data_IF_295000308044
#
_entry.id   IF_295000308044
#
_cell.length_a   1.000
_cell.length_b   1.000
_cell.length_c   1.000
_cell.angle_alpha   90.00
_cell.angle_beta   90.00
_cell.angle_gamma   90.00
#
_symmetry.space_group_name_H-M   'P 1'
#
loop_
_entity.id
_entity.type
_entity.pdbx_description
1 polymer ?
#
# COMPACT_ATOMS: atom_id res chain seq x y z
N UNK A 1 -13.74 -17.77 -2.83
CA UNK A 1 -14.96 -16.84 -3.65
C UNK A 1 -15.31 -15.17 -3.43
N UNK A 2 -14.87 -14.97 -1.88
CA UNK A 2 -15.69 -14.00 -1.19
C UNK A 2 -14.23 -13.40 -1.19
N UNK A 3 -12.76 -13.06 -1.94
CA UNK A 3 -12.31 -11.92 -2.68
C UNK A 3 -12.19 -11.71 -3.86
N UNK A 4 -12.97 -12.50 -4.78
CA UNK A 4 -13.56 -11.72 -5.69
C UNK A 4 -14.94 -11.05 -6.00
N UNK A 5 -15.71 -11.20 -4.64
CA UNK A 5 -16.87 -10.17 -4.66
C UNK A 5 -16.50 -9.06 -4.35
N UNK A 6 -14.96 -8.35 -3.94
CA UNK A 6 -14.47 -7.80 -3.54
C UNK A 6 -14.25 -6.40 -4.33
N UNK A 7 -13.89 -6.94 -5.59
CA UNK A 7 -13.68 -6.43 -7.11
C UNK A 7 -13.86 -4.90 -7.67
N UNK A 8 -15.66 -5.26 -7.25
CA UNK A 8 -16.40 -4.15 -7.63
C UNK A 8 -16.39 -3.15 -6.56
N UNK A 9 -15.93 -3.27 -5.26
CA UNK A 9 -15.64 -2.04 -4.28
C UNK A 9 -14.55 -1.65 -4.51
N UNK A 10 -13.59 -1.99 -4.77
CA UNK A 10 -11.99 -1.35 -5.13
C UNK A 10 -12.50 -0.32 -6.73
N UNK A 11 -13.29 -1.08 -7.81
CA UNK A 11 -13.21 -0.34 -9.12
C UNK A 11 -14.36 1.00 -8.68
N UNK A 12 -14.93 1.00 -7.59
CA UNK A 12 -15.86 1.94 -7.18
C UNK A 12 -15.42 2.79 -6.18
N UNK A 13 -14.13 2.53 -5.47
CA UNK A 13 -13.74 3.16 -4.36
C UNK A 13 -14.31 3.25 -3.10
N UNK A 14 -15.04 2.29 -2.65
CA UNK A 14 -15.98 2.07 -1.47
C UNK A 14 -15.00 0.95 -0.98
N UNK A 15 -13.98 0.34 -0.94
CA UNK A 15 -13.43 -0.97 -0.39
C UNK A 15 -13.33 -0.82 0.88
N UNK A 16 -13.00 0.27 1.76
CA UNK A 16 -13.32 0.99 2.82
C UNK A 16 -14.88 -0.02 3.91
N UNK A 17 -15.80 -0.30 3.05
CA UNK A 17 -17.11 -0.36 3.49
C UNK A 17 -16.99 -1.85 3.85
N UNK A 18 -15.93 -2.36 3.22
CA UNK A 18 -15.50 -3.75 3.71
C UNK A 18 -15.19 -3.94 4.82
N UNK A 19 -16.03 -5.43 5.13
CA UNK A 19 -15.33 -5.76 6.87
C UNK A 19 -13.94 -6.23 6.63
N UNK A 20 -13.75 -6.97 6.04
CA UNK A 20 -12.01 -7.66 5.86
C UNK A 20 -11.43 -5.99 5.09
N UNK A 21 -11.79 -5.04 5.19
CA UNK A 21 -10.81 -4.08 4.78
C UNK A 21 -10.59 -2.99 5.88
N UNK A 22 -9.08 -2.59 6.11
CA UNK A 22 -8.79 -1.96 7.38
C UNK A 22 -7.96 -0.65 6.35
N UNK A 23 -8.40 0.35 6.64
CA UNK A 23 -8.00 1.79 6.54
C UNK A 23 -7.23 2.50 8.04
N UNK A 24 -5.92 2.95 7.57
CA UNK A 24 -5.35 4.01 8.81
C UNK A 24 -4.34 4.60 7.97
N UNK A 25 -3.85 5.27 8.86
CA UNK A 25 -3.08 6.34 9.18
C UNK A 25 -1.70 6.33 9.53
N UNK A 26 -0.53 6.45 9.28
CA UNK A 26 1.09 5.93 10.01
C UNK A 26 1.98 6.88 9.25
N UNK A 27 3.11 6.94 9.97
CA UNK A 27 4.12 8.21 9.59
C UNK A 27 5.61 6.68 9.44
N UNK A 28 5.25 5.26 10.29
CA UNK A 28 5.77 4.38 9.57
C UNK A 28 5.25 2.94 10.14
N UNK A 29 5.44 2.35 9.33
CA UNK A 29 4.81 1.10 9.20
C UNK A 29 5.86 -0.21 9.23
N UNK A 30 5.62 -1.18 9.64
CA UNK A 30 6.86 -2.59 10.04
C UNK A 30 5.91 -3.84 9.79
N UNK A 31 6.07 -4.36 8.58
CA UNK A 31 5.47 -5.94 8.40
C UNK A 31 6.47 -6.51 8.18
N UNK A 32 6.25 -7.85 8.71
CA UNK A 32 6.68 -8.68 9.14
C UNK A 32 6.02 -10.17 8.77
N UNK A 33 6.78 -11.12 7.82
CA UNK A 33 6.30 -12.50 7.55
C UNK A 33 6.41 -13.79 8.37
N UNK A 34 5.32 -13.95 9.29
CA UNK A 34 5.65 -14.79 10.47
C UNK A 34 5.45 -16.32 9.96
N UNK A 35 4.93 -16.46 8.69
CA UNK A 35 5.27 -17.67 8.02
C UNK A 35 6.04 -17.02 6.38
N UNK A 36 6.48 -17.94 5.09
CA UNK A 36 6.92 -17.73 4.23
C UNK A 36 7.80 -16.64 3.77
N UNK A 37 7.56 -16.44 3.19
CA UNK A 37 8.13 -14.92 2.42
C UNK A 37 7.40 -13.44 2.18
N UNK A 38 7.73 -12.29 2.18
CA UNK A 38 7.30 -11.39 1.63
C UNK A 38 7.26 -10.95 0.27
N UNK A 39 6.87 -11.36 -1.14
CA UNK A 39 7.45 -10.55 -2.11
C UNK A 39 6.86 -8.55 -2.33
N UNK A 40 7.68 -8.15 -2.68
CA UNK A 40 7.54 -6.82 -2.43
C UNK A 40 7.49 -5.76 -3.46
N UNK A 41 6.33 -4.97 -4.37
CA UNK A 41 6.45 -4.10 -5.45
C UNK A 41 5.94 -2.74 -4.53
N UNK A 42 6.94 -1.93 -5.73
CA UNK A 42 6.71 -0.32 -5.13
C UNK A 42 6.58 0.53 -6.74
N UNK A 43 5.82 1.01 -6.91
CA UNK A 43 5.40 1.97 -7.73
C UNK A 43 5.47 0.97 -9.50
N UNK A 44 5.40 -0.32 -9.34
CA UNK A 44 5.40 -1.12 -10.41
C UNK A 44 6.30 -2.45 -10.57
N UNK A 45 7.62 -1.78 -9.76
CA UNK A 45 8.71 -2.65 -9.78
C UNK A 45 8.88 -3.47 -8.54
N UNK A 46 9.73 -4.15 -9.19
CA UNK A 46 9.50 -5.29 -8.39
C UNK A 46 11.14 -5.15 -7.12
N UNK A 47 10.84 -4.80 -5.82
CA UNK A 47 11.86 -4.31 -4.77
C UNK A 47 12.40 -5.55 -4.04
N UNK A 48 11.60 -6.37 -3.86
CA UNK A 48 12.17 -8.10 -2.98
C UNK A 48 11.64 -8.96 -3.78
N UNK A 49 12.04 -10.39 -4.20
CA UNK A 49 11.14 -11.74 -4.34
C UNK A 49 10.98 -12.18 -2.95
N UNK A 50 11.61 -12.05 -1.82
CA UNK A 50 11.31 -12.81 -0.64
C UNK A 50 12.32 -12.03 0.76
N UNK A 51 11.54 -11.86 0.86
CA UNK A 51 11.98 -10.56 2.40
C UNK A 51 11.16 -11.72 3.30
N UNK A 52 11.33 -11.15 4.05
CA UNK A 52 10.83 -11.44 5.80
C UNK A 52 10.32 -10.38 6.69
N UNK A 53 10.55 -9.01 6.26
CA UNK A 53 10.10 -7.71 7.04
C UNK A 53 10.40 -6.89 5.83
N UNK A 54 9.39 -6.05 5.94
CA UNK A 54 9.39 -4.49 5.06
C UNK A 54 9.30 -3.71 5.89
N UNK A 55 10.29 -2.50 6.08
CA UNK A 55 9.46 -1.15 6.89
C UNK A 55 9.13 0.32 5.56
N UNK A 56 8.38 0.58 5.81
CA UNK A 56 8.08 1.72 5.03
C UNK A 56 7.72 3.42 6.04
N UNK A 57 8.55 4.24 5.80
CA UNK A 57 8.40 5.73 5.99
C UNK A 57 7.77 6.54 5.46
N UNK A 58 7.24 7.34 6.15
CA UNK A 58 6.96 8.44 5.69
C UNK A 58 7.34 9.69 5.85
N UNK A 59 8.25 10.38 4.46
CA UNK A 59 9.68 12.09 4.83
C UNK A 59 8.71 12.89 4.21
N UNK A 60 8.45 13.78 4.95
CA UNK A 60 7.67 14.53 4.40
C UNK A 60 8.58 16.22 3.56
N UNK A 61 8.15 16.41 2.95
CA UNK A 61 9.12 17.50 2.34
C UNK A 61 10.32 16.93 1.49
N UNK A 62 10.69 15.69 1.25
CA UNK A 62 11.38 15.16 0.79
C UNK A 62 12.46 15.90 -0.69
N UNK A 63 11.22 15.94 -1.29
CA UNK A 63 11.24 16.18 -2.56
C UNK A 63 10.86 17.33 -3.32
N UNK A 64 11.19 18.32 -4.17
CA UNK A 64 11.04 20.02 -5.08
C UNK A 64 10.56 18.97 -6.03
N UNK A 65 9.34 19.37 -5.96
CA UNK A 65 8.70 19.04 -7.59
C UNK A 65 8.60 20.50 -8.23
N UNK A 66 8.27 20.44 -9.25
CA UNK A 66 7.98 21.35 -10.76
C UNK A 66 6.64 21.07 -10.80
N UNK A 67 5.18 21.95 -10.15
CA UNK A 67 4.30 21.87 -10.61
C UNK A 67 3.42 22.96 -11.55
N UNK A 68 2.51 22.90 -12.26
CA UNK A 68 1.82 24.07 -12.80
C UNK A 68 1.12 25.13 -11.79
N UNK A 69 1.12 26.30 -12.25
CA UNK A 69 0.63 27.40 -10.86
C UNK A 69 -0.93 26.61 -10.87
N UNK A 70 -1.51 26.75 -9.55
CA UNK A 70 -3.29 26.45 -9.26
C UNK A 70 -4.15 27.52 -10.19
N UNK A 71 -5.03 27.01 -10.62
CA UNK A 71 -5.73 27.78 -11.49
C UNK A 71 -6.84 28.63 -9.80
#
# INVERSE_FOLDING_TARGET
LRVFQLIPYFMKGTQATQPEVKTGQARKVTVSALQGTLPVHCDGETVCYAGSELTIELLPGQIEFICQKPV
#
